data_IF_148560659063
#
_entry.id   IF_148560659063
#
_cell.length_a   1.000
_cell.length_b   1.000
_cell.length_c   1.000
_cell.angle_alpha   90.00
_cell.angle_beta   90.00
_cell.angle_gamma   90.00
#
_symmetry.space_group_name_H-M   'P 1'
#
loop_
_entity.id
_entity.type
_entity.pdbx_description
1 polymer ?
#
# COMPACT_ATOMS: atom_id res chain seq x y z
N UNK A 1 11.64 -7.14 8.43
CA UNK A 1 12.29 -6.82 7.05
C UNK A 1 13.53 -6.39 6.72
N UNK A 2 13.81 -4.57 7.26
CA UNK A 2 14.89 -4.65 6.98
C UNK A 2 16.16 -4.71 7.81
N UNK A 3 16.16 -5.39 8.98
CA UNK A 3 17.10 -6.32 9.59
C UNK A 3 17.85 -7.40 8.66
N UNK A 4 17.13 -7.55 7.81
CA UNK A 4 17.90 -8.93 6.77
C UNK A 4 18.27 -8.42 5.62
N UNK A 5 17.68 -7.18 5.35
CA UNK A 5 18.03 -6.58 3.97
C UNK A 5 20.01 -6.44 4.01
N UNK A 6 20.46 -6.77 3.01
CA UNK A 6 21.61 -6.81 2.93
C UNK A 6 22.24 -5.31 2.56
N UNK A 7 21.47 -4.18 2.14
CA UNK A 7 21.75 -3.00 1.62
C UNK A 7 21.79 -1.69 2.90
N UNK A 8 20.88 -2.42 3.46
CA UNK A 8 20.29 -1.92 5.01
C UNK A 8 21.17 -1.63 6.00
N UNK A 9 21.81 -0.81 6.37
CA UNK A 9 22.30 -0.18 8.51
C UNK A 9 21.29 0.77 8.64
N UNK A 10 20.83 -0.14 9.76
CA UNK A 10 19.84 1.21 10.72
C UNK A 10 21.16 1.71 11.55
N UNK A 11 21.13 3.13 10.86
CA UNK A 11 21.52 4.16 11.86
C UNK A 11 20.71 5.11 13.42
N UNK A 12 19.72 5.37 12.94
CA UNK A 12 18.83 5.56 13.69
C UNK A 12 17.96 5.10 13.60
N UNK A 13 16.68 4.83 14.93
CA UNK A 13 15.26 4.79 14.65
C UNK A 13 14.88 5.37 16.12
N UNK A 14 13.72 5.62 15.70
CA UNK A 14 12.74 7.16 16.46
C UNK A 14 11.25 6.51 16.98
N UNK A 15 11.18 6.98 18.05
CA UNK A 15 9.76 6.91 18.43
C UNK A 15 9.88 7.88 19.54
N UNK A 16 8.91 9.07 19.74
CA UNK A 16 9.04 9.93 20.47
C UNK A 16 8.28 9.60 21.93
N UNK A 17 7.62 8.78 22.20
CA UNK A 17 6.50 8.55 22.81
C UNK A 17 7.86 6.96 24.16
N UNK A 18 8.99 6.74 23.25
CA UNK A 18 10.04 5.50 23.39
C UNK A 18 11.31 6.19 23.43
N UNK A 19 11.31 7.07 23.77
CA UNK A 19 13.01 7.69 23.72
C UNK A 19 13.25 7.43 24.80
N UNK A 20 15.16 7.15 24.43
CA UNK A 20 15.84 6.62 25.30
C UNK A 20 15.59 5.47 25.72
N UNK A 21 14.52 4.25 24.81
CA UNK A 21 14.75 2.92 25.38
C UNK A 21 15.20 2.24 24.30
N UNK A 22 15.57 0.46 24.65
CA UNK A 22 15.68 -0.34 23.40
C UNK A 22 14.47 -0.69 22.51
N UNK A 23 15.42 -0.96 21.41
CA UNK A 23 14.12 -1.19 20.58
C UNK A 23 12.69 -2.08 20.70
N UNK A 24 14.02 -3.39 21.18
CA UNK A 24 13.42 -4.51 22.23
C UNK A 24 12.71 -4.44 23.33
N UNK A 25 12.53 -3.36 23.78
CA UNK A 25 11.26 -2.81 24.95
C UNK A 25 10.18 -2.64 24.47
N UNK A 26 9.72 -2.52 23.40
CA UNK A 26 8.59 -2.23 22.28
C UNK A 26 8.18 -3.07 21.54
N UNK A 27 9.29 -3.98 20.97
CA UNK A 27 9.43 -5.13 19.82
C UNK A 27 10.44 -6.25 20.11
N UNK A 28 9.74 -7.46 21.26
CA UNK A 28 10.44 -8.07 21.87
C UNK A 28 11.22 -8.94 21.15
N UNK A 29 10.52 -9.54 20.01
CA UNK A 29 10.95 -10.44 19.00
C UNK A 29 11.65 -9.98 17.80
N UNK A 30 12.25 -8.53 18.36
CA UNK A 30 13.69 -7.90 17.32
C UNK A 30 15.51 -7.80 18.85
N UNK A 31 15.00 -8.27 19.97
CA UNK A 31 15.98 -8.69 20.95
C UNK A 31 17.13 -9.56 20.83
N UNK A 32 17.09 -10.16 19.53
CA UNK A 32 18.74 -10.59 18.42
C UNK A 32 18.72 -9.72 17.48
N UNK A 33 18.48 -8.96 17.07
CA UNK A 33 18.49 -7.90 16.32
C UNK A 33 19.77 -6.32 16.82
N UNK A 34 21.62 -6.47 16.59
CA UNK A 34 22.02 -5.19 17.12
C UNK A 34 20.97 -4.36 16.31
N UNK A 35 20.44 -3.23 16.90
CA UNK A 35 19.83 -2.36 16.67
C UNK A 35 20.16 -0.77 17.51
N UNK A 36 20.27 0.11 17.11
CA UNK A 36 20.08 1.59 18.12
C UNK A 36 18.90 1.79 19.31
N UNK A 37 19.25 2.35 20.00
CA UNK A 37 18.45 2.69 20.82
C UNK A 37 17.35 3.62 20.62
N UNK A 38 15.92 4.03 20.32
CA UNK A 38 14.97 4.92 20.20
C UNK A 38 15.32 6.04 20.50
N UNK A 39 15.71 6.85 19.47
CA UNK A 39 15.65 8.56 20.19
C UNK A 39 14.19 9.25 19.37
N UNK A 40 14.55 11.04 19.91
CA UNK A 40 13.14 11.66 19.48
C UNK A 40 13.62 11.82 17.97
N UNK A 41 12.64 12.23 17.02
CA UNK A 41 12.52 12.45 15.66
C UNK A 41 12.94 14.17 15.74
N UNK A 42 13.39 15.12 17.01
CA UNK A 42 14.08 16.45 16.98
C UNK A 42 15.65 16.10 17.08
N UNK A 43 16.06 15.08 17.56
CA UNK A 43 17.40 14.11 18.08
C UNK A 43 17.94 14.00 16.88
N UNK A 44 17.55 13.80 15.68
CA UNK A 44 18.25 12.95 14.53
C UNK A 44 18.86 14.27 13.83
N UNK A 45 20.43 13.74 13.45
CA UNK A 45 20.99 14.11 12.54
C UNK A 45 21.20 13.58 11.00
N UNK A 46 20.37 13.88 10.58
CA UNK A 46 19.99 13.60 9.07
C UNK A 46 21.30 13.55 7.96
N UNK A 47 21.89 14.17 8.44
CA UNK A 47 23.26 15.17 7.50
C UNK A 47 24.27 13.46 7.18
N UNK A 48 24.49 12.94 7.54
CA UNK A 48 24.58 11.19 7.34
C UNK A 48 24.18 9.82 6.91
N UNK A 49 22.77 10.59 6.46
CA UNK A 49 21.62 9.39 6.06
C UNK A 49 21.32 9.62 4.43
N UNK A 50 20.81 8.17 4.25
CA UNK A 50 20.89 8.31 2.76
C UNK A 50 19.48 8.34 2.76
N UNK A 51 18.92 7.24 3.51
CA UNK A 51 17.08 7.15 3.29
C UNK A 51 16.52 7.24 4.60
N UNK A 52 15.44 7.69 4.89
CA UNK A 52 14.61 7.32 5.65
C UNK A 52 13.39 6.69 5.63
N UNK A 53 12.48 5.77 6.38
CA UNK A 53 11.72 5.03 6.08
C UNK A 53 10.75 5.84 7.36
N UNK A 54 9.91 6.45 6.55
CA UNK A 54 9.13 7.60 7.13
C UNK A 54 7.88 6.69 8.38
N UNK A 55 7.41 6.19 9.03
CA UNK A 55 6.15 5.64 9.19
C UNK A 55 5.22 6.05 10.61
N UNK A 56 5.09 7.74 10.17
CA UNK A 56 4.18 8.54 11.36
C UNK A 56 2.79 8.19 10.66
N UNK A 57 2.22 8.65 12.13
CA UNK A 57 0.23 8.88 11.30
C UNK A 57 0.64 9.98 10.29
N UNK A 58 -0.95 9.89 9.23
CA UNK A 58 -1.01 11.21 8.76
C UNK A 58 -0.83 12.35 9.09
N UNK A 59 -0.94 13.31 8.37
CA UNK A 59 -0.87 14.91 9.02
C UNK A 59 0.33 14.85 10.02
N UNK A 60 1.33 14.30 10.30
CA UNK A 60 2.50 13.95 10.56
C UNK A 60 3.70 13.84 10.12
N UNK A 61 3.81 13.00 9.11
CA UNK A 61 5.44 13.00 8.33
C UNK A 61 5.38 14.28 7.43
N UNK A 62 4.22 15.03 6.78
CA UNK A 62 4.63 16.33 6.35
C UNK A 62 5.25 17.48 6.89
N UNK A 63 5.74 17.79 8.56
CA UNK A 63 6.37 18.52 9.17
C UNK A 63 7.98 17.96 9.06
N UNK A 64 7.59 16.57 9.07
CA UNK A 64 9.23 15.99 9.22
C UNK A 64 9.94 15.91 7.85
N UNK A 65 9.24 15.43 7.16
CA UNK A 65 9.69 15.52 5.11
C UNK A 65 9.84 16.71 5.25
N UNK A 66 9.32 18.33 5.66
CA UNK A 66 9.64 19.30 5.31
C UNK A 66 11.38 19.19 6.04
N UNK A 67 11.20 19.27 7.51
CA UNK A 67 12.55 19.75 8.06
C UNK A 67 13.55 18.37 7.24
N UNK A 68 13.57 17.43 6.93
CA UNK A 68 14.69 16.72 6.03
C UNK A 68 15.10 17.25 4.94
N UNK A 69 14.13 17.84 4.29
CA UNK A 69 14.36 18.34 2.32
C UNK A 69 14.85 19.71 2.48
N UNK A 70 15.01 20.90 4.34
CA UNK A 70 15.96 21.98 4.36
C UNK A 70 16.86 20.83 4.84
N UNK A 71 17.37 20.23 5.73
CA UNK A 71 18.67 19.87 6.29
C UNK A 71 19.52 18.84 5.42
N UNK A 72 18.89 18.00 4.45
CA UNK A 72 19.53 17.62 3.86
C UNK A 72 18.88 16.91 2.43
N UNK A 73 18.89 17.98 1.44
CA UNK A 73 18.51 17.82 0.09
C UNK A 73 18.67 16.66 -1.03
N UNK A 74 20.16 16.37 -0.36
CA UNK A 74 20.51 14.29 -1.01
C UNK A 74 19.28 13.48 -0.48
N UNK A 75 18.73 13.59 0.91
CA UNK A 75 18.40 12.45 1.40
C UNK A 75 16.89 12.31 1.16
N UNK A 76 16.62 10.86 0.47
CA UNK A 76 15.34 10.32 -0.07
C UNK A 76 14.27 9.89 1.12
N UNK A 77 13.10 10.03 1.25
CA UNK A 77 12.01 9.63 1.90
C UNK A 77 11.04 8.56 1.88
N UNK A 78 11.01 7.55 2.29
CA UNK A 78 10.03 6.68 1.55
C UNK A 78 8.92 6.43 2.94
N UNK A 79 8.15 7.43 2.47
CA UNK A 79 6.98 7.46 3.40
C UNK A 79 5.73 6.74 3.07
N UNK A 80 5.36 5.72 4.31
CA UNK A 80 4.35 4.75 4.52
C UNK A 80 3.01 5.29 5.30
N UNK A 81 3.46 6.76 5.37
CA UNK A 81 1.90 7.53 5.70
C UNK A 81 1.27 7.54 4.36
N UNK A 82 -0.15 8.65 4.98
CA UNK A 82 -0.97 9.13 3.70
C UNK A 82 -0.55 10.39 2.96
N UNK A 83 0.60 11.14 3.84
CA UNK A 83 0.27 12.41 3.11
C UNK A 83 0.92 13.01 2.04
N UNK A 84 1.50 12.12 1.10
CA UNK A 84 2.08 12.23 0.02
C UNK A 84 1.43 11.51 -1.40
N UNK A 85 0.50 10.56 -0.81
CA UNK A 85 -0.19 9.72 -1.83
C UNK A 85 -0.97 10.26 -2.94
N UNK A 86 -1.78 11.42 -2.83
CA UNK A 86 -2.40 12.32 -3.66
C UNK A 86 -1.58 13.30 -4.87
N UNK A 87 -1.44 13.22 -6.03
CA UNK A 87 -1.02 14.24 -6.90
C UNK A 87 -1.49 15.60 -6.61
N UNK A 88 -2.42 15.93 -6.32
CA UNK A 88 -2.52 17.13 -5.68
C UNK A 88 -2.83 17.53 -4.56
N UNK A 89 -2.30 18.09 -3.63
CA UNK A 89 -2.54 18.45 -2.54
C UNK A 89 -3.27 18.66 -1.89
N UNK A 90 -4.58 19.48 -2.54
CA UNK A 90 -5.70 19.82 -2.39
C UNK A 90 -6.66 18.62 -2.11
N UNK A 91 -6.24 17.72 -2.83
CA UNK A 91 -7.40 16.44 -2.99
C UNK A 91 -7.09 16.07 -1.33
N UNK A 92 -6.08 16.25 -0.50
CA UNK A 92 -5.58 15.71 0.78
C UNK A 92 -6.82 16.04 1.75
N UNK A 93 -7.23 17.04 2.16
CA UNK A 93 -8.16 17.94 3.16
C UNK A 93 -9.07 17.23 3.11
N UNK A 94 -9.81 16.63 1.86
CA UNK A 94 -11.65 16.51 1.81
C UNK A 94 -11.51 15.03 2.44
N UNK A 95 -10.39 14.21 2.20
CA UNK A 95 -10.10 12.97 2.81
C UNK A 95 -9.62 12.90 3.87
N UNK A 96 -8.80 13.53 4.56
CA UNK A 96 -8.13 13.57 5.71
C UNK A 96 -8.57 14.21 6.76
N UNK A 97 -9.33 15.53 6.46
CA UNK A 97 -9.95 16.30 7.32
C UNK A 97 -9.34 17.72 7.56
N UNK A 98 -7.82 17.56 6.85
CA UNK A 98 -6.97 18.72 7.33
C UNK A 98 -6.39 19.10 6.02
N UNK A 99 -5.58 20.53 5.96
CA UNK A 99 -4.92 20.99 4.76
C UNK A 99 -3.70 20.35 4.42
N UNK A 100 -3.15 19.72 3.54
CA UNK A 100 -2.21 19.94 3.49
C UNK A 100 -0.62 20.62 3.62
N UNK A 101 -0.02 20.65 4.83
CA UNK A 101 0.87 21.63 5.29
C UNK A 101 1.95 21.75 4.61
N UNK A 102 2.53 21.00 3.32
CA UNK A 102 3.62 21.04 2.79
C UNK A 102 3.69 20.78 1.42
N UNK A 103 2.13 21.25 0.48
CA UNK A 103 2.47 21.17 -0.87
C UNK A 103 2.91 21.32 -1.42
N UNK A 104 4.41 22.14 -1.09
CA UNK A 104 5.60 22.47 -2.07
C UNK A 104 6.70 21.14 -2.21
N UNK A 105 6.00 20.40 -1.49
CA UNK A 105 7.23 19.21 -1.80
C UNK A 105 6.65 18.10 -2.67
N UNK A 106 4.99 18.23 -3.06
CA UNK A 106 4.24 17.19 -3.63
C UNK A 106 4.86 17.00 -4.90
N UNK A 107 5.18 17.94 -5.77
CA UNK A 107 6.46 17.92 -7.04
C UNK A 107 7.42 16.74 -7.03
N UNK A 108 7.59 16.88 -6.04
CA UNK A 108 9.20 15.97 -5.49
C UNK A 108 8.63 14.26 -4.99
N UNK A 109 7.27 14.51 -4.76
CA UNK A 109 6.79 13.06 -4.70
C UNK A 109 6.42 12.49 -5.66
N UNK A 110 6.92 10.32 -5.88
CA UNK A 110 6.30 9.65 -6.77
C UNK A 110 5.53 8.67 -6.27
N UNK A 111 4.64 8.32 -6.62
CA UNK A 111 3.59 7.26 -6.11
C UNK A 111 4.48 6.10 -5.92
N UNK A 112 4.49 5.24 -4.89
CA UNK A 112 5.38 3.79 -4.59
C UNK A 112 4.97 2.72 -5.22
N UNK A 113 4.43 2.53 -6.27
CA UNK A 113 3.82 1.02 -6.60
C UNK A 113 4.80 0.64 -7.53
N UNK A 114 5.65 -0.03 -7.28
CA UNK A 114 7.17 -0.05 -7.95
C UNK A 114 7.00 -0.58 -8.65
N UNK A 115 5.85 -1.85 -9.22
CA UNK A 115 5.65 -2.31 -10.84
C UNK A 115 5.13 -1.12 -11.47
N UNK A 116 4.29 -0.28 -11.16
CA UNK A 116 3.82 0.90 -12.43
C UNK A 116 4.69 1.75 -12.55
N UNK A 117 5.84 2.06 -11.80
CA UNK A 117 5.89 3.85 -11.69
C UNK A 117 7.79 4.07 -11.30
N UNK A 118 8.30 2.24 -11.28
CA UNK A 118 10.22 2.36 -11.04
C UNK A 118 10.78 3.65 -11.73
N UNK A 119 10.62 3.89 -12.94
CA UNK A 119 11.48 5.45 -13.30
C UNK A 119 10.97 6.53 -12.88
N UNK A 120 9.75 6.66 -12.10
CA UNK A 120 9.62 7.85 -11.34
C UNK A 120 9.80 7.76 -10.03
N UNK A 121 9.79 6.97 -9.38
CA UNK A 121 10.25 6.13 -8.11
C UNK A 121 11.72 6.48 -7.98
N UNK A 122 12.77 6.06 -8.93
CA UNK A 122 14.14 5.96 -9.40
C UNK A 122 14.33 7.65 -9.05
N UNK A 123 13.93 8.59 -9.54
CA UNK A 123 14.34 9.94 -9.62
C UNK A 123 13.89 10.80 -8.62
N UNK A 124 12.49 10.22 -7.61
CA UNK A 124 11.84 11.00 -6.85
C UNK A 124 12.53 11.09 -5.23
N UNK A 125 12.65 12.14 -4.86
CA UNK A 125 13.06 12.51 -3.22
C UNK A 125 11.93 11.89 -2.13
N UNK A 126 10.79 11.88 -2.49
CA UNK A 126 9.83 11.34 -1.96
C UNK A 126 9.24 10.41 -2.42
N UNK A 127 8.80 8.97 -1.74
CA UNK A 127 8.24 8.04 -2.25
C UNK A 127 6.99 8.06 -1.30
N UNK A 128 5.83 8.01 -2.10
CA UNK A 128 4.51 7.67 -0.97
C UNK A 128 3.85 6.08 -1.40
N UNK A 129 4.56 5.70 -0.28
CA UNK A 129 4.42 4.06 -0.44
C UNK A 129 2.50 4.20 0.01
N UNK A 130 1.76 3.31 -1.29
CA UNK A 130 -0.08 3.33 -1.79
C UNK A 130 0.41 2.32 -0.03
N UNK A 131 -1.28 2.42 0.04
CA UNK A 131 -2.20 1.85 1.34
C UNK A 131 -2.37 0.22 0.64
N UNK A 132 -2.70 -0.01 1.71
CA UNK A 132 -2.48 -1.85 1.50
C UNK A 132 -3.72 -2.15 0.33
N UNK A 133 -5.04 -2.07 1.06
CA UNK A 133 -5.66 -2.05 -0.36
C UNK A 133 -5.68 -1.69 -1.49
N UNK A 134 -5.15 -0.14 -2.11
CA UNK A 134 -4.69 0.19 -3.29
C UNK A 134 -3.48 -0.69 -4.02
N UNK A 135 -2.27 -1.43 -2.55
CA UNK A 135 -1.27 -1.47 -3.43
C UNK A 135 -2.22 -2.95 -4.22
N UNK A 136 -3.47 -3.59 -3.54
CA UNK A 136 -3.75 -4.97 -3.96
C UNK A 136 -4.76 -4.62 -4.97
N UNK A 137 -5.45 -3.85 -5.31
CA UNK A 137 -6.74 -3.53 -6.17
C UNK A 137 -5.72 -3.01 -7.36
N UNK A 138 -4.76 -1.98 -7.38
CA UNK A 138 -4.08 -1.42 -8.77
C UNK A 138 -3.28 -2.30 -9.05
N UNK A 139 -2.62 -2.97 -8.31
CA UNK A 139 -1.90 -4.22 -9.08
C UNK A 139 -2.58 -5.60 -9.52
N UNK A 140 -3.90 -6.07 -9.28
CA UNK A 140 -4.97 -6.47 -10.25
C UNK A 140 -5.65 -5.58 -11.37
N UNK A 141 -6.11 -3.96 -11.27
CA UNK A 141 -6.50 -3.85 -12.66
C UNK A 141 -6.16 -2.39 -13.12
N UNK A 142 -4.90 -2.00 -12.84
CA UNK A 142 -3.78 -1.40 -13.68
C UNK A 142 -3.48 -1.83 -14.83
N UNK A 143 -2.98 -3.02 -14.96
CA UNK A 143 -3.19 -3.64 -16.41
C UNK A 143 -3.95 -3.43 -17.23
N UNK A 144 -5.53 -3.91 -16.97
CA UNK A 144 -6.32 -4.57 -17.07
C UNK A 144 -7.06 -3.23 -18.02
N UNK A 145 -6.78 -1.75 -16.99
CA UNK A 145 -7.12 -0.71 -17.11
C UNK A 145 -6.63 -0.22 -18.98
N UNK A 146 -5.55 0.16 -18.82
CA UNK A 146 -4.28 0.39 -19.38
C UNK A 146 -4.39 0.02 -21.00
N UNK A 147 -4.42 -1.28 -20.56
CA UNK A 147 -4.83 -2.14 -22.03
C UNK A 147 -6.21 -1.90 -22.73
N UNK A 148 -7.58 -1.15 -21.38
CA UNK A 148 -8.98 -1.45 -22.71
C UNK A 148 -9.38 -2.63 -22.11
N UNK A 149 -8.75 -3.63 -21.54
CA UNK A 149 -9.11 -5.10 -21.45
C UNK A 149 -10.84 -4.87 -20.54
N UNK A 150 -10.69 -4.11 -19.50
CA UNK A 150 -11.69 -3.94 -19.02
C UNK A 150 -12.28 -2.37 -19.05
N UNK A 151 -13.88 -2.25 -18.72
CA UNK A 151 -14.15 -1.08 -18.16
C UNK A 151 -14.21 -0.49 -16.88
N UNK A 152 -14.15 0.86 -16.88
CA UNK A 152 -13.81 1.53 -15.79
C UNK A 152 -15.31 1.91 -15.45
N UNK A 153 -15.67 1.78 -15.90
CA UNK A 153 -17.76 1.73 -15.43
C UNK A 153 -18.15 0.89 -14.71
N UNK A 154 -18.41 1.51 -13.50
CA UNK A 154 -19.10 0.35 -12.37
C UNK A 154 -18.04 -1.09 -11.71
N UNK A 155 -17.25 -0.54 -11.67
CA UNK A 155 -15.89 -1.34 -10.61
C UNK A 155 -16.20 -1.46 -8.99
N UNK A 156 -16.71 -2.48 -9.22
CA UNK A 156 -17.29 -3.04 -7.70
C UNK A 156 -15.73 -3.81 -7.03
N UNK A 157 -15.45 -3.36 -5.89
CA UNK A 157 -14.06 -3.76 -5.13
C UNK A 157 -14.78 -4.30 -3.78
N UNK A 158 -14.84 -5.39 -3.41
CA UNK A 158 -15.02 -5.75 -2.56
C UNK A 158 -13.56 -7.00 -1.34
N UNK A 159 -12.98 -6.34 -0.51
CA UNK A 159 -11.77 -6.16 0.57
C UNK A 159 -12.00 -6.26 1.91
N UNK A 160 -11.09 -7.67 1.87
CA UNK A 160 -10.66 -8.15 3.28
C UNK A 160 -9.56 -8.33 3.87
N UNK A 161 -9.33 -7.74 4.91
CA UNK A 161 -7.91 -7.36 5.67
C UNK A 161 -8.51 -7.41 6.83
N UNK A 162 -6.99 -8.71 7.66
CA UNK A 162 -7.09 -9.04 9.21
C UNK A 162 -6.57 -7.91 9.88
N UNK A 163 -6.55 -7.86 11.22
CA UNK A 163 -7.29 -6.89 12.07
C UNK A 163 -5.77 -6.17 12.01
N UNK A 164 -4.33 -6.31 11.84
CA UNK A 164 -3.41 -5.55 11.79
C UNK A 164 -3.09 -4.66 10.60
N UNK A 165 -4.43 -4.33 9.64
CA UNK A 165 -4.43 -3.09 8.69
C UNK A 165 -5.18 -2.08 9.56
N UNK A 166 -5.37 -2.37 10.48
CA UNK A 166 -6.45 -1.34 11.45
C UNK A 166 -5.41 -0.59 12.45
N UNK A 167 -3.74 -0.80 12.01
CA UNK A 167 -2.98 -0.16 13.26
C UNK A 167 -2.96 -0.82 14.22
N UNK A 168 -1.90 -0.46 15.50
CA UNK A 168 -1.31 -0.51 16.42
C UNK A 168 -2.24 -0.22 17.86
N UNK A 169 -2.79 0.64 18.03
CA UNK A 169 -4.13 2.00 18.38
C UNK A 169 -4.66 0.75 18.67
N UNK A 170 -4.80 0.32 20.07
CA UNK A 170 -6.37 -0.40 20.48
C UNK A 170 -7.68 0.45 20.44
N UNK A 171 -8.51 -0.39 19.97
CA UNK A 171 -9.78 0.59 19.23
C UNK A 171 -10.67 -0.96 19.99
N UNK A 172 -11.80 -0.43 20.41
CA UNK A 172 -12.80 -1.60 20.68
C UNK A 172 -12.81 -2.60 19.48
N UNK A 173 -13.94 -2.43 18.34
CA UNK A 173 -13.38 -3.15 17.35
C UNK A 173 -12.57 -3.97 16.91
N UNK A 174 -11.12 -4.01 17.01
CA UNK A 174 -10.08 -4.60 17.17
C UNK A 174 -9.63 -5.11 17.92
N UNK A 175 -9.94 -5.38 19.30
CA UNK A 175 -9.68 -5.82 20.50
C UNK A 175 -10.15 -7.73 20.16
N UNK A 176 -9.17 -8.90 20.51
CA UNK A 176 -9.86 -9.95 20.32
C UNK A 176 -10.88 -10.69 20.70
N UNK A 177 -11.32 -9.50 21.52
CA UNK A 177 -12.92 -10.17 21.88
C UNK A 177 -14.14 -9.55 21.07
N UNK A 178 -13.56 -8.99 20.21
CA UNK A 178 -14.70 -8.20 19.47
C UNK A 178 -14.46 -8.46 17.77
N UNK A 179 -12.92 -8.66 17.62
CA UNK A 179 -12.57 -9.28 16.20
C UNK A 179 -12.63 -10.45 16.03
N UNK A 180 -12.41 -11.17 17.14
CA UNK A 180 -11.99 -12.71 17.27
C UNK A 180 -13.84 -13.03 16.77
N UNK A 181 -13.62 -14.47 15.91
CA UNK A 181 -14.91 -15.04 15.37
C UNK A 181 -15.83 -13.98 14.74
N UNK A 182 -15.25 -12.83 14.12
CA UNK A 182 -16.57 -11.61 13.61
C UNK A 182 -15.85 -11.05 12.09
N UNK A 183 -16.89 -10.83 11.63
CA UNK A 183 -16.41 -10.07 9.85
C UNK A 183 -17.61 -8.92 9.93
N UNK A 184 -16.73 -7.86 9.91
CA UNK A 184 -17.38 -6.62 10.09
C UNK A 184 -16.70 -5.77 8.84
N UNK A 185 -17.93 -5.16 8.39
CA UNK A 185 -17.50 -3.96 6.89
C UNK A 185 -17.09 -2.60 7.75
N UNK A 186 -16.09 -1.93 7.33
CA UNK A 186 -15.70 -0.43 7.97
C UNK A 186 -15.77 0.22 7.17
N UNK A 187 -15.85 1.80 6.99
CA UNK A 187 -15.35 2.52 6.21
C UNK A 187 -16.65 3.06 4.79
N UNK A 188 -17.60 1.98 5.16
CA UNK A 188 -18.31 2.27 4.15
C UNK A 188 -18.97 3.45 3.53
N UNK A 189 -18.69 3.50 2.01
CA UNK A 189 -18.83 4.60 1.33
C UNK A 189 -17.81 5.70 1.77
N UNK A 190 -17.05 5.77 2.54
CA UNK A 190 -16.01 6.49 2.92
C UNK A 190 -14.62 6.67 3.22
N UNK A 191 -14.16 5.24 2.76
CA UNK A 191 -12.64 4.51 3.41
C UNK A 191 -12.16 5.56 2.37
N UNK A 192 -11.15 5.89 3.49
CA UNK A 192 -9.73 6.98 2.97
C UNK A 192 -8.98 6.06 1.29
N UNK A 193 -9.20 5.14 1.27
CA UNK A 193 -8.21 4.49 0.16
C UNK A 193 -9.44 4.41 -1.30
N UNK A 194 -10.25 4.69 -1.24
CA UNK A 194 -11.23 4.28 -2.53
C UNK A 194 -11.05 5.60 -3.34
N UNK A 195 -10.81 7.06 -2.83
CA UNK A 195 -10.04 8.19 -3.51
C UNK A 195 -8.82 7.93 -4.07
N UNK A 196 -7.81 7.14 -3.00
CA UNK A 196 -6.62 6.81 -4.10
C UNK A 196 -6.28 6.00 -5.02
N UNK A 197 -7.37 5.16 -4.81
CA UNK A 197 -7.80 3.71 -6.13
C UNK A 197 -8.15 4.85 -7.31
N UNK A 198 -9.16 5.45 -6.85
CA UNK A 198 -10.15 6.56 -8.32
C UNK A 198 -8.78 6.98 -8.70
N UNK A 199 -8.30 7.88 -8.03
CA UNK A 199 -7.08 8.83 -8.79
C UNK A 199 -6.28 7.69 -9.11
N UNK A 200 -5.47 6.80 -9.35
CA UNK A 200 -4.65 6.18 -10.31
C UNK A 200 -5.28 5.48 -11.47
N UNK A 201 -6.71 4.96 -10.95
CA UNK A 201 -7.10 4.49 -12.22
C UNK A 201 -7.82 5.24 -13.05
N UNK A 202 -7.95 6.23 -12.59
CA UNK A 202 -8.51 7.35 -13.13
C UNK A 202 -7.61 7.97 -14.27
N UNK A 203 -6.15 8.20 -13.90
CA UNK A 203 -4.71 8.28 -14.75
C UNK A 203 -4.56 7.27 -15.61
N UNK A 204 -4.70 6.06 -15.24
CA UNK A 204 -4.31 5.19 -16.13
C UNK A 204 -5.25 5.10 -17.20
N UNK A 205 -6.50 5.45 -17.04
CA UNK A 205 -7.84 5.74 -17.69
C UNK A 205 -7.93 7.11 -18.73
N UNK A 206 -7.27 7.80 -18.17
CA UNK A 206 -7.25 9.51 -19.23
C UNK A 206 -8.87 10.02 -18.68
N UNK A 207 -9.57 9.97 -17.46
CA UNK A 207 -10.67 10.06 -16.86
C UNK A 207 -10.94 10.19 -15.91
N UNK A 208 -11.99 10.85 -15.29
CA UNK A 208 -12.23 10.48 -13.61
C UNK A 208 -12.73 9.27 -13.77
N UNK A 209 -12.82 8.56 -12.69
CA UNK A 209 -13.16 7.29 -12.37
C UNK A 209 -14.06 7.40 -11.24
N UNK A 210 -14.73 6.73 -10.62
CA UNK A 210 -15.69 6.17 -9.28
C UNK A 210 -15.99 4.59 -9.26
N UNK A 211 -14.77 3.65 -7.60
CA UNK A 211 -14.86 2.95 -7.55
C UNK A 211 -16.03 2.60 -6.65
N UNK A 212 -16.91 1.17 -6.55
CA UNK A 212 -17.75 0.79 -4.73
C UNK A 212 -16.70 0.04 -4.47
N UNK A 213 -16.68 0.70 -2.95
CA UNK A 213 -15.35 0.15 -2.50
C UNK A 213 -15.87 -0.35 -1.24
N UNK A 214 -15.67 -1.46 -0.50
CA UNK A 214 -16.31 -2.04 0.79
C UNK A 214 -15.37 -2.91 1.10
N UNK A 215 -14.56 -2.12 2.70
CA UNK A 215 -13.32 -2.90 2.94
C UNK A 215 -13.97 -3.79 4.15
N UNK A 216 -13.49 -4.66 4.71
CA UNK A 216 -13.93 -5.66 6.29
C UNK A 216 -12.82 -5.88 6.48
N UNK A 217 -13.21 -5.92 8.07
CA UNK A 217 -11.98 -6.86 8.61
C UNK A 217 -12.69 -8.20 9.22
N UNK A 218 -11.93 -8.87 8.82
CA UNK A 218 -11.91 -10.65 9.36
C UNK A 218 -11.01 -10.70 10.38
N UNK A 219 -11.45 -12.04 10.85
CA UNK A 219 -10.49 -12.85 12.44
C UNK A 219 -9.08 -13.10 12.34
N UNK A 220 -8.02 -12.71 11.31
CA UNK A 220 -6.98 -12.46 11.31
C UNK A 220 -5.97 -11.67 11.97
N UNK A 221 -5.02 -12.26 12.18
CA UNK A 221 -3.82 -11.13 12.10
C UNK A 221 -3.71 -10.42 10.92
N UNK A 222 -2.81 -11.53 9.87
CA UNK A 222 -2.12 -10.84 8.36
C UNK A 222 -2.98 -11.77 7.61
N UNK A 223 -3.20 -10.63 6.33
CA UNK A 223 -3.40 -11.15 5.09
C UNK A 223 -4.67 -9.78 4.42
N UNK A 224 -4.61 -9.61 3.16
CA UNK A 224 -5.39 -9.23 2.96
C UNK A 224 -5.82 -9.76 1.08
N UNK A 225 -7.47 -9.43 1.11
CA UNK A 225 -7.65 -10.19 0.00
C UNK A 225 -9.10 -9.43 -0.84
N UNK A 226 -8.46 -8.82 -2.01
CA UNK A 226 -9.54 -8.27 -3.10
C UNK A 226 -10.30 -9.00 -4.01
N UNK A 227 -11.49 -8.83 -4.00
CA UNK A 227 -12.30 -9.49 -5.31
C UNK A 227 -13.13 -8.23 -6.03
N UNK A 228 -12.27 -8.16 -7.28
CA UNK A 228 -13.22 -6.98 -8.17
C UNK A 228 -13.97 -7.68 -9.25
N UNK A 229 -15.40 -7.14 -9.09
CA UNK A 229 -15.97 -7.24 -10.35
C UNK A 229 -16.17 -6.41 -11.28
N UNK A 230 -15.53 -6.56 -12.22
CA UNK A 230 -15.69 -5.80 -13.61
C UNK A 230 -16.21 -6.22 -14.79
N UNK A 231 -16.40 -5.17 -15.39
CA UNK A 231 -16.93 -5.51 -16.89
C UNK A 231 -16.37 -5.16 -17.78
N UNK A 232 -16.16 -6.57 -18.81
CA UNK A 232 -15.18 -6.53 -20.00
C UNK A 232 -15.22 -5.72 -20.75
N UNK A 233 -14.26 -4.96 -21.77
CA UNK A 233 -14.64 -4.12 -23.01
C UNK A 233 -13.70 -4.58 -23.71
N UNK A 234 -12.81 -4.38 -24.27
CA UNK A 234 -12.14 -5.26 -25.38
C UNK A 234 -11.91 -6.74 -25.21
N UNK A 235 -11.27 -7.52 -24.32
CA UNK A 235 -11.31 -8.86 -24.04
C UNK A 235 -12.72 -9.41 -23.43
N UNK A 236 -12.87 -10.39 -24.27
CA UNK A 236 -13.40 -11.46 -24.24
C UNK A 236 -14.27 -12.13 -23.17
N UNK A 237 -13.06 -13.01 -22.33
CA UNK A 237 -13.53 -13.85 -21.24
C UNK A 237 -12.12 -13.53 -20.31
N UNK A 238 -12.27 -14.47 -19.43
CA UNK A 238 -11.33 -14.53 -18.35
C UNK A 238 -9.48 -14.88 -18.93
N UNK A 239 -9.95 -15.65 -19.35
CA UNK A 239 -7.95 -16.33 -20.19
C UNK A 239 -7.55 -15.10 -20.83
N UNK A 240 -8.80 -14.48 -21.33
CA UNK A 240 -7.71 -13.48 -22.46
C UNK A 240 -7.12 -12.08 -21.46
N UNK A 241 -8.24 -11.86 -20.17
CA UNK A 241 -8.00 -10.73 -19.04
C UNK A 241 -6.68 -11.13 -18.33
N UNK A 242 -6.04 -12.25 -18.15
CA UNK A 242 -5.47 -13.28 -17.35
C UNK A 242 -4.01 -13.09 -18.06
N UNK A 243 -4.28 -13.06 -19.12
CA UNK A 243 -2.95 -13.07 -20.58
C UNK A 243 -2.79 -11.53 -20.06
N UNK A 244 -3.63 -10.36 -20.58
CA UNK A 244 -3.05 -9.17 -20.10
C UNK A 244 -2.31 -8.95 -19.14
N UNK A 245 -2.43 -9.61 -17.28
CA UNK A 245 -1.86 -9.78 -16.05
C UNK A 245 -0.26 -10.39 -16.75
N UNK A 246 -0.76 -11.35 -16.98
CA UNK A 246 0.78 -12.46 -17.33
C UNK A 246 1.90 -11.49 -17.94
N UNK A 247 1.25 -11.11 -19.14
CA UNK A 247 2.24 -10.06 -20.16
C UNK A 247 2.59 -8.60 -19.65
N UNK A 248 2.14 -7.96 -18.43
CA UNK A 248 2.08 -7.02 -18.19
C UNK A 248 3.12 -7.15 -16.72
N UNK A 249 3.21 -8.14 -16.08
CA UNK A 249 4.22 -8.77 -14.95
C UNK A 249 5.05 -9.34 -15.21
N UNK A 250 5.41 -9.91 -16.36
CA UNK A 250 5.74 -10.45 -17.07
C UNK A 250 7.94 -10.18 -16.69
N UNK A 251 8.48 -10.69 -15.90
CA UNK A 251 9.68 -10.08 -14.85
C UNK A 251 9.48 -10.23 -13.70
N UNK A 252 8.76 -9.06 -13.36
CA UNK A 252 8.08 -8.78 -12.03
C UNK A 252 8.28 -9.72 -11.01
N UNK A 253 9.29 -9.12 -9.95
CA UNK A 253 9.70 -11.09 -9.21
C UNK A 253 8.97 -11.01 -7.95
N UNK A 254 7.38 -10.11 -7.81
CA UNK A 254 7.08 -9.97 -6.76
C UNK A 254 5.37 -10.42 -6.92
N UNK A 255 4.99 -10.16 -8.43
CA UNK A 255 3.76 -10.69 -8.57
C UNK A 255 3.83 -12.01 -9.39
N UNK A 256 2.62 -12.76 -8.99
CA UNK A 256 1.80 -13.86 -9.75
C UNK A 256 0.95 -13.79 -9.87
N UNK A 257 0.84 -13.68 -11.21
CA UNK A 257 -0.39 -14.54 -12.16
C UNK A 257 -0.40 -15.78 -12.13
N UNK A 258 -1.16 -16.19 -11.54
CA UNK A 258 -1.98 -17.61 -11.20
C UNK A 258 -2.37 -18.41 -12.45
N UNK A 259 -2.09 -19.78 -12.18
CA UNK A 259 -2.49 -20.81 -13.53
C UNK A 259 -4.20 -20.80 -13.52
N UNK A 260 -4.91 -20.72 -14.59
CA UNK A 260 -5.99 -21.37 -14.56
C UNK A 260 -7.07 -21.98 -13.52
N UNK A 261 -7.79 -21.99 -12.61
CA UNK A 261 -8.17 -22.74 -11.75
C UNK A 261 -8.00 -22.59 -9.88
N UNK A 262 -6.67 -21.77 -9.88
CA UNK A 262 -5.76 -21.97 -8.86
C UNK A 262 -6.54 -20.26 -8.00
N UNK A 263 -7.09 -20.58 -6.82
CA UNK A 263 -7.86 -19.36 -6.71
C UNK A 263 -7.19 -19.02 -5.19
N UNK A 264 -6.58 -17.68 -5.61
CA UNK A 264 -5.99 -16.41 -4.45
C UNK A 264 -6.37 -16.47 -3.27
N UNK A 265 -5.18 -16.74 -2.47
CA UNK A 265 -5.84 -17.39 -0.51
C UNK A 265 -4.32 -16.17 0.18
N UNK A 266 -4.95 -16.09 0.86
CA UNK A 266 -4.38 -15.04 2.06
C UNK A 266 -3.22 -15.64 2.52
N UNK A 267 -3.26 -17.18 2.93
CA UNK A 267 -2.19 -18.22 3.24
C UNK A 267 -0.88 -18.14 2.05
N UNK A 268 -1.57 -17.85 0.63
CA UNK A 268 -0.39 -17.84 -0.05
C UNK A 268 0.92 -16.96 0.08
N UNK A 269 0.40 -15.95 0.50
CA UNK A 269 1.02 -15.21 0.27
C UNK A 269 1.40 -14.59 1.74
N UNK A 270 1.08 -14.49 3.02
CA UNK A 270 1.50 -14.66 4.08
C UNK A 270 3.27 -14.50 4.65
N UNK A 271 3.92 -13.40 5.02
CA UNK A 271 4.82 -13.15 5.59
C UNK A 271 6.04 -13.25 4.34
N UNK A 272 5.39 -12.90 3.11
CA UNK A 272 5.94 -12.74 1.95
C UNK A 272 5.46 -11.53 1.00
N UNK A 273 6.21 -11.09 0.37
CA UNK A 273 6.14 -9.57 -0.61
C UNK A 273 5.63 -9.90 -2.00
N UNK A 274 4.82 -11.20 -1.91
CA UNK A 274 4.06 -11.78 -3.30
C UNK A 274 2.79 -10.90 -3.52
N UNK A 275 2.22 -10.64 -4.62
CA UNK A 275 0.78 -10.64 -4.91
C UNK A 275 0.53 -11.40 -5.91
N UNK A 276 -0.44 -12.26 -5.47
CA UNK A 276 -0.56 -13.68 -6.08
C UNK A 276 -2.10 -12.94 -6.98
N UNK A 277 -2.75 -13.09 -8.35
CA UNK A 277 -3.85 -12.65 -8.69
C UNK A 277 -3.88 -14.03 -9.70
N UNK A 278 -5.45 -13.50 -9.72
CA UNK A 278 -5.74 -14.66 -10.74
C UNK A 278 -7.79 -13.76 -11.33
N UNK A 279 -7.70 -14.39 -12.06
CA UNK A 279 -9.03 -14.22 -13.33
C UNK A 279 -9.97 -15.32 -13.12
N UNK A 280 -11.42 -14.98 -13.27
CA UNK A 280 -12.33 -15.89 -13.31
C UNK A 280 -13.45 -15.39 -14.03
N UNK A 281 -14.20 -15.98 -15.17
CA UNK A 281 -15.64 -15.92 -15.88
C UNK A 281 -16.61 -15.30 -14.44
N UNK A 282 -17.38 -14.65 -14.75
CA UNK A 282 -18.63 -14.36 -14.24
C UNK A 282 -19.70 -15.37 -14.39
N UNK A 283 -20.55 -15.35 -13.62
CA UNK A 283 -21.80 -16.19 -14.47
C UNK A 283 -23.10 -15.16 -15.01
N UNK A 284 -22.60 -14.02 -14.72
CA UNK A 284 -23.15 -12.64 -15.85
C UNK A 284 -22.19 -12.66 -17.18
N UNK A 285 -23.01 -12.62 -17.85
CA UNK A 285 -22.14 -12.45 -19.35
C UNK A 285 -21.47 -10.80 -19.68
N UNK A 286 -20.09 -11.14 -20.37
CA UNK A 286 -19.69 -9.76 -20.25
C UNK A 286 -18.92 -9.34 -18.85
N UNK A 287 -18.93 -10.04 -17.64
CA UNK A 287 -17.82 -9.55 -16.07
C UNK A 287 -16.74 -10.68 -16.17
N UNK A 288 -16.25 -10.46 -15.60
CA UNK A 288 -14.90 -11.06 -14.92
C UNK A 288 -14.88 -10.71 -13.38
N UNK A 289 -14.59 -11.83 -12.67
CA UNK A 289 -14.49 -11.51 -10.98
C UNK A 289 -12.47 -11.69 -11.08
N UNK A 290 -12.25 -10.15 -10.80
CA UNK A 290 -10.38 -10.64 -10.47
C UNK A 290 -10.01 -10.67 -9.08
N UNK A 291 -9.18 -11.65 -8.64
CA UNK A 291 -9.44 -11.43 -7.54
C UNK A 291 -7.54 -11.43 -6.86
N UNK A 292 -7.62 -11.07 -6.12
CA UNK A 292 -5.61 -10.70 -5.04
C UNK A 292 -5.87 -10.85 -4.04
N UNK A 293 -4.25 -11.63 -3.65
CA UNK A 293 -4.03 -11.14 -2.26
C UNK A 293 -2.48 -10.87 -2.24
N UNK A 294 -1.98 -10.06 -0.84
CA UNK A 294 -1.21 -9.80 -0.54
C UNK A 294 -0.82 -10.12 0.95
N UNK A 295 0.12 -10.39 1.89
CA UNK A 295 0.43 -9.74 3.22
C UNK A 295 0.27 -7.93 3.02
N UNK A 296 -0.85 -8.02 3.90
CA UNK A 296 -0.89 -6.27 4.18
C UNK A 296 0.09 -5.84 4.70
N UNK A 297 0.53 -6.58 5.83
CA UNK A 297 1.96 -5.89 6.61
C UNK A 297 3.68 -5.93 5.50
N UNK A 298 3.19 -6.51 4.61
CA UNK A 298 4.67 -6.94 3.89
C UNK A 298 4.68 -5.91 2.25
N UNK A 299 3.60 -7.14 1.73
CA UNK A 299 3.39 -6.69 0.39
C UNK A 299 3.04 -5.18 0.26
N UNK A 300 1.76 -5.08 1.17
CA UNK A 300 1.23 -4.09 1.53
C UNK A 300 1.13 -2.51 2.49
N UNK A 301 3.03 -2.97 2.71
CA UNK A 301 2.98 -1.86 3.82
C UNK A 301 4.86 -1.85 3.39
N UNK A 302 5.34 -2.64 4.68
CA UNK A 302 6.95 -2.14 4.88
C UNK A 302 7.46 -3.03 3.87
N UNK A 303 7.12 -4.07 2.94
CA UNK A 303 7.34 -4.64 1.81
C UNK A 303 7.64 -4.19 0.94
N UNK A 304 6.81 -2.95 0.28
CA UNK A 304 6.83 -2.52 -0.83
C UNK A 304 7.51 -0.99 -0.21
N UNK A 305 7.70 -0.98 0.66
CA UNK A 305 8.67 0.45 1.09
C UNK A 305 9.87 -0.41 0.82
N UNK A 306 10.68 -1.60 1.52
CA UNK A 306 11.78 -1.80 0.93
C UNK A 306 12.03 -2.29 -0.18
N UNK A 307 10.99 -2.61 -0.99
CA UNK A 307 10.54 -2.88 -2.69
C UNK A 307 10.87 -1.39 -3.21
N UNK A 308 10.55 -0.52 -2.81
CA UNK A 308 11.02 1.11 -3.53
C UNK A 308 12.28 1.48 -3.25
N UNK A 309 12.91 0.80 -2.19
CA UNK A 309 14.64 1.52 -1.91
C UNK A 309 15.36 0.83 -2.66
#
# INVERSE_FOLDING_TARGET
LGVRHPGLKFVALTANTHAGKPMASVFPHLAVAELPDLVANEDVDFSGIDVVFCGLPHGTSQKLVTKIAQENSSLRVIDMGADFRFRNAEDYGPVYGADHVAPHLQDMAAYGLTEHNRDAIQNAKIIACPGCYPTATLLALLPLVKSGAISTVDLIIDAKSGVTGAGRAPKQNTLLAEAGESLTPYGVGVHRHAPEIEQEIGLAAGKKVAVNFTPHLIPMSRGELITAHVKLDSAKNADEVRKVLADAYAGEPFIRVAEKGLIPSTGHVRGSNYCVINVFDDRIPGRVIVIAAIDNLVKGSAGQAIQNF
#
